data_IF_931523097909
#
_entry.id   IF_931523097909
#
_cell.length_a   1.000
_cell.length_b   1.000
_cell.length_c   1.000
_cell.angle_alpha   90.00
_cell.angle_beta   90.00
_cell.angle_gamma   90.00
#
_symmetry.space_group_name_H-M   'P 1'
#
loop_
_entity.id
_entity.type
_entity.pdbx_description
1 polymer ?
#
# COMPACT_ATOMS: atom_id res chain seq x y z
N UNK A 1 -7.52 49.07 62.94
CA UNK A 1 -7.31 49.53 61.42
C UNK A 1 -6.12 48.45 60.76
N UNK A 2 -6.28 47.46 60.99
CA UNK A 2 -6.70 46.74 59.66
C UNK A 2 -6.09 47.17 58.17
N UNK A 3 -6.25 46.22 57.05
CA UNK A 3 -5.19 46.48 55.38
C UNK A 3 -4.21 46.39 55.55
N UNK A 4 -3.57 45.98 54.95
CA UNK A 4 -3.78 44.97 54.07
C UNK A 4 -2.56 43.88 53.75
N UNK A 5 -1.81 42.58 53.76
CA UNK A 5 -0.82 42.33 53.16
C UNK A 5 -0.91 41.61 51.47
N UNK A 6 -0.38 42.56 51.37
CA UNK A 6 -0.16 42.57 49.41
C UNK A 6 0.75 41.14 49.31
N UNK A 7 0.68 40.12 49.33
CA UNK A 7 1.57 39.27 48.84
C UNK A 7 1.38 39.07 47.12
N UNK A 8 2.75 39.16 46.56
CA UNK A 8 3.19 39.18 45.44
C UNK A 8 2.90 38.01 44.91
N UNK A 9 2.06 37.72 44.30
CA UNK A 9 2.44 35.98 43.38
C UNK A 9 2.74 36.08 42.03
N UNK A 10 4.41 35.98 42.01
CA UNK A 10 5.09 36.10 40.96
C UNK A 10 4.17 34.92 39.64
N UNK A 11 3.60 35.01 39.30
CA UNK A 11 2.81 33.60 38.37
C UNK A 11 4.26 33.08 37.36
N UNK A 12 4.80 32.49 37.44
CA UNK A 12 5.82 32.12 36.14
C UNK A 12 4.65 31.58 35.07
N UNK A 13 4.46 32.36 34.34
CA UNK A 13 4.10 32.03 33.36
C UNK A 13 4.85 30.82 32.59
N UNK A 14 4.93 29.47 32.49
CA UNK A 14 5.49 28.61 31.74
C UNK A 14 4.92 28.31 30.66
N UNK A 15 5.29 29.15 29.33
CA UNK A 15 5.17 29.10 28.00
C UNK A 15 5.65 28.07 27.64
N UNK A 16 4.69 27.19 27.89
CA UNK A 16 4.97 25.60 27.10
C UNK A 16 4.77 26.48 24.99
N UNK A 17 5.79 26.36 24.72
CA UNK A 17 6.02 26.32 23.16
C UNK A 17 5.89 25.03 23.22
N UNK A 18 4.46 24.71 22.92
CA UNK A 18 4.13 23.28 21.89
C UNK A 18 4.88 22.92 20.31
N UNK A 19 6.44 22.73 20.50
CA UNK A 19 6.74 23.02 19.48
C UNK A 19 6.13 21.73 18.67
N UNK A 20 5.66 22.34 18.28
CA UNK A 20 5.06 21.47 16.70
C UNK A 20 6.29 20.96 15.97
N UNK A 21 6.80 19.85 16.37
CA UNK A 21 7.98 19.25 15.75
C UNK A 21 6.91 18.99 14.07
N UNK A 22 7.75 20.05 13.30
CA UNK A 22 6.95 19.91 11.93
C UNK A 22 6.79 18.12 11.55
N UNK A 23 6.15 17.74 11.09
CA UNK A 23 5.67 15.87 11.15
C UNK A 23 6.46 15.44 10.12
N UNK A 24 7.31 16.57 9.53
CA UNK A 24 8.20 16.37 8.39
C UNK A 24 9.45 16.42 8.71
N UNK A 25 10.96 15.33 8.46
CA UNK A 25 12.37 16.02 8.99
C UNK A 25 12.22 16.31 7.35
N UNK A 26 13.17 17.72 7.50
CA UNK A 26 13.96 18.61 6.06
C UNK A 26 14.75 17.76 5.43
N UNK A 27 14.58 17.35 4.74
CA UNK A 27 15.29 16.95 3.52
C UNK A 27 15.45 15.77 2.32
N UNK A 28 14.07 16.37 1.46
CA UNK A 28 13.23 15.91 0.24
C UNK A 28 12.60 16.81 -0.49
N UNK A 29 13.16 17.68 -1.44
CA UNK A 29 12.78 18.04 -1.95
C UNK A 29 11.29 17.73 -2.75
N UNK A 30 10.12 18.39 -3.43
CA UNK A 30 8.87 17.83 -3.98
C UNK A 30 8.36 18.20 -5.17
N UNK A 31 7.89 18.40 -6.21
CA UNK A 31 7.29 19.09 -7.15
C UNK A 31 6.20 18.10 -7.13
N UNK A 32 4.55 19.47 -7.07
CA UNK A 32 3.35 19.01 -6.91
C UNK A 32 2.43 19.50 -7.79
N UNK A 33 2.07 18.36 -9.21
CA UNK A 33 1.80 18.84 -10.02
C UNK A 33 -0.12 18.43 -9.56
N UNK A 34 -1.22 19.22 -9.37
CA UNK A 34 -2.15 19.45 -9.05
C UNK A 34 -3.43 19.86 -10.40
N UNK A 35 -3.70 18.22 -10.69
CA UNK A 35 -4.84 18.57 -12.00
C UNK A 35 -6.37 18.30 -11.58
N UNK A 36 -6.80 19.91 -11.27
CA UNK A 36 -8.01 20.59 -10.21
C UNK A 36 -9.25 20.41 -11.58
N UNK A 37 -9.99 18.93 -11.17
CA UNK A 37 -11.73 19.47 -12.09
C UNK A 37 -12.41 20.33 -11.34
N UNK A 38 -12.67 21.70 -12.32
CA UNK A 38 -13.63 22.28 -12.03
C UNK A 38 -14.84 22.35 -12.13
N UNK A 39 -15.81 21.42 -12.72
CA UNK A 39 -16.94 21.05 -13.25
C UNK A 39 -18.07 21.20 -12.36
N UNK A 40 -19.19 21.16 -12.13
CA UNK A 40 -20.07 21.25 -10.83
C UNK A 40 -21.03 20.00 -11.54
N UNK A 41 -20.80 19.19 -11.24
CA UNK A 41 -22.12 17.99 -12.00
C UNK A 41 -22.72 17.68 -11.01
N UNK A 42 -22.57 17.89 -9.58
CA UNK A 42 -23.27 18.27 -8.82
C UNK A 42 -23.22 19.15 -7.98
N UNK A 43 -24.19 20.09 -7.06
CA UNK A 43 -24.27 21.26 -6.27
C UNK A 43 -23.34 21.19 -5.31
N UNK A 44 -22.18 21.62 -5.16
CA UNK A 44 -20.92 21.88 -4.38
C UNK A 44 -19.98 20.41 -4.79
N UNK A 45 -20.10 20.12 -5.50
CA UNK A 45 -18.43 19.15 -5.93
C UNK A 45 -17.55 19.65 -6.28
N UNK A 46 -17.43 20.87 -6.95
CA UNK A 46 -16.14 21.78 -6.85
C UNK A 46 -15.93 21.98 -5.74
N UNK A 47 -16.74 22.49 -4.60
CA UNK A 47 -16.35 22.98 -3.56
C UNK A 47 -15.64 21.85 -1.92
N UNK A 48 -15.85 20.51 -2.75
CA UNK A 48 -15.36 19.16 -1.82
C UNK A 48 -13.64 19.18 -2.70
N UNK A 49 -13.81 19.33 -3.93
CA UNK A 49 -12.49 19.14 -4.79
C UNK A 49 -11.43 20.25 -4.24
N UNK A 50 -11.97 21.38 -4.17
CA UNK A 50 -10.93 21.96 -3.86
C UNK A 50 -10.63 22.35 -2.55
N UNK A 51 -11.97 21.81 -1.33
CA UNK A 51 -11.12 21.84 -0.37
C UNK A 51 -10.43 20.70 0.29
N UNK A 52 -10.39 19.31 -0.76
CA UNK A 52 -8.95 18.47 -0.52
C UNK A 52 -8.07 18.95 -1.00
N UNK A 53 -7.76 19.67 -2.09
CA UNK A 53 -6.63 20.28 -2.62
C UNK A 53 -6.11 21.44 -1.35
N UNK A 54 -7.03 22.03 -0.50
CA UNK A 54 -6.19 23.04 0.05
C UNK A 54 -6.23 22.28 1.55
N UNK A 55 -6.96 21.31 1.85
CA UNK A 55 -6.38 20.30 3.06
C UNK A 55 -4.79 19.40 3.01
N UNK A 56 -4.65 19.07 1.52
CA UNK A 56 -3.48 18.42 1.20
C UNK A 56 -2.03 19.59 1.45
N UNK A 57 -2.69 20.61 1.21
CA UNK A 57 -1.23 22.13 1.55
C UNK A 57 -1.07 22.35 2.74
N UNK A 58 -2.23 21.81 3.44
CA UNK A 58 -1.46 22.40 4.97
C UNK A 58 -0.80 21.08 5.55
N UNK A 59 -0.36 20.07 4.49
CA UNK A 59 0.22 19.01 5.10
C UNK A 59 1.56 19.55 3.99
N UNK A 60 1.86 20.32 3.18
CA UNK A 60 2.93 20.58 2.84
C UNK A 60 3.73 21.74 2.97
N UNK A 61 4.68 22.12 3.20
CA UNK A 61 5.33 22.93 3.24
C UNK A 61 6.00 23.60 1.80
N UNK A 62 4.97 24.45 1.70
CA UNK A 62 5.23 25.08 -0.37
C UNK A 62 5.63 26.52 -0.28
N UNK A 63 6.92 26.19 -1.12
CA UNK A 63 8.09 27.19 -1.19
C UNK A 63 8.99 27.05 -2.13
N UNK A 64 9.35 28.05 -2.61
CA UNK A 64 10.71 27.49 -4.11
C UNK A 64 11.35 26.69 -3.52
N UNK A 65 12.26 26.53 -2.32
CA UNK A 65 13.32 25.76 -2.13
C UNK A 65 13.08 24.53 -0.90
N UNK A 66 11.42 24.53 -1.20
CA UNK A 66 10.60 23.41 0.04
C UNK A 66 10.08 22.68 -1.63
N UNK A 67 8.67 22.58 -1.42
CA UNK A 67 7.85 21.65 -2.35
C UNK A 67 6.98 22.79 -3.26
N UNK A 68 7.54 22.25 -4.88
CA UNK A 68 7.45 23.52 -5.86
C UNK A 68 5.90 23.05 -6.28
N UNK A 69 5.06 24.24 -6.23
CA UNK A 69 3.12 23.65 -7.09
C UNK A 69 3.27 24.06 -7.96
N UNK A 70 2.68 22.97 -8.89
CA UNK A 70 1.90 23.86 -10.16
C UNK A 70 0.20 23.29 -10.36
N UNK A 71 -0.45 24.16 -10.50
CA UNK A 71 -1.67 23.41 -10.52
C UNK A 71 -2.83 23.53 -12.13
N UNK A 72 -3.53 22.72 -12.47
CA UNK A 72 -3.75 22.80 -13.83
C UNK A 72 -5.77 22.60 -13.16
N UNK A 73 -6.27 23.61 -13.52
CA UNK A 73 -7.88 23.70 -13.38
C UNK A 73 -8.61 23.67 -14.85
N UNK A 74 -9.68 22.83 -14.78
CA UNK A 74 -9.92 22.36 -16.26
C UNK A 74 -12.01 22.09 -15.76
N UNK A 75 -12.18 22.05 -17.13
CA UNK A 75 -13.79 22.18 -16.94
C UNK A 75 -14.13 22.01 -18.49
N UNK A 76 -15.39 21.35 -18.86
CA UNK A 76 -15.35 20.58 -20.11
C UNK A 76 -16.18 21.23 -21.23
N UNK A 77 -17.00 22.13 -21.29
CA UNK A 77 -17.71 23.07 -22.12
C UNK A 77 -16.90 23.82 -22.77
N UNK A 78 -16.22 23.57 -24.22
CA UNK A 78 -15.29 24.63 -24.37
C UNK A 78 -13.47 24.38 -24.28
N UNK A 79 -13.50 23.20 -23.22
CA UNK A 79 -12.17 23.55 -22.49
C UNK A 79 -11.67 24.52 -21.78
N UNK A 80 -12.31 25.38 -21.09
CA UNK A 80 -11.54 26.31 -20.17
C UNK A 80 -10.95 25.97 -19.14
N UNK A 81 -9.40 26.17 -19.24
CA UNK A 81 -8.21 25.39 -18.74
C UNK A 81 -8.04 27.09 -17.96
N UNK A 82 -7.22 27.04 -16.87
CA UNK A 82 -6.44 27.84 -15.90
C UNK A 82 -5.26 27.14 -15.78
N UNK A 83 -4.00 27.72 -16.14
CA UNK A 83 -2.81 27.02 -15.77
C UNK A 83 -2.04 28.16 -15.19
N UNK A 84 -1.34 27.51 -14.01
CA UNK A 84 -0.67 28.01 -12.26
C UNK A 84 0.62 27.32 -12.85
N UNK A 85 1.53 28.07 -13.54
CA UNK A 85 2.76 27.29 -13.48
C UNK A 85 3.53 26.99 -12.38
N UNK A 86 4.77 26.34 -12.58
CA UNK A 86 5.46 25.91 -11.10
C UNK A 86 5.89 26.68 -10.60
N UNK A 87 6.10 26.89 -9.30
CA UNK A 87 6.05 27.93 -7.84
C UNK A 87 4.94 29.18 -7.81
N UNK A 88 3.66 29.21 -8.62
CA UNK A 88 3.20 30.07 -8.80
C UNK A 88 2.63 30.44 -7.46
N UNK A 89 2.74 29.74 -6.47
CA UNK A 89 2.84 29.94 -4.89
C UNK A 89 3.78 29.67 -4.12
N UNK A 90 4.46 30.66 -3.11
CA UNK A 90 5.60 30.75 -2.41
C UNK A 90 5.16 30.65 -0.81
N UNK A 91 3.97 30.17 -0.40
CA UNK A 91 3.65 29.93 0.88
C UNK A 91 2.61 29.11 0.55
N UNK A 92 1.99 28.61 1.67
CA UNK A 92 1.06 27.50 1.75
C UNK A 92 0.08 28.62 1.89
N UNK A 93 -0.21 30.27 2.58
CA UNK A 93 -1.08 31.16 2.68
C UNK A 93 -1.58 31.65 1.12
N UNK A 94 -0.28 31.64 0.40
CA UNK A 94 -0.57 32.36 -1.02
C UNK A 94 -1.75 30.96 -2.09
N UNK A 95 -0.68 30.18 -1.81
CA UNK A 95 -1.53 28.40 -2.41
C UNK A 95 -3.35 28.77 -1.93
N UNK A 96 -3.29 28.63 -0.65
CA UNK A 96 -4.86 28.61 0.24
C UNK A 96 -5.75 29.84 -0.59
N UNK A 97 -5.10 31.41 -0.58
CA UNK A 97 -6.10 32.25 -1.23
C UNK A 97 -6.22 32.31 -2.65
N UNK A 98 -5.13 31.53 -3.05
CA UNK A 98 -5.29 31.38 -5.07
C UNK A 98 -6.28 30.40 -5.65
N UNK A 99 -6.44 28.99 -4.61
CA UNK A 99 -7.09 28.50 -4.51
C UNK A 99 -8.85 28.10 -4.38
N UNK A 100 -8.70 29.29 -3.43
CA UNK A 100 -9.88 29.49 -2.29
C UNK A 100 -10.79 30.57 -3.47
N UNK A 101 -9.98 31.76 -4.34
CA UNK A 101 -10.64 32.57 -4.97
C UNK A 101 -11.07 31.03 -6.45
N UNK A 102 -10.98 30.07 -7.18
CA UNK A 102 -11.25 29.27 -7.72
C UNK A 102 -12.94 29.16 -7.73
N UNK A 103 -13.55 29.65 -9.09
CA UNK A 103 -15.16 29.19 -8.70
C UNK A 103 -15.40 28.17 -9.50
N UNK A 104 -16.57 27.38 -9.34
CA UNK A 104 -17.05 26.57 -10.19
C UNK A 104 -17.51 26.92 -11.65
N UNK A 105 -16.90 26.01 -12.42
CA UNK A 105 -17.09 26.63 -13.83
C UNK A 105 -18.55 25.20 -14.55
N UNK A 106 -19.45 25.09 -14.49
CA UNK A 106 -20.51 24.05 -14.70
C UNK A 106 -20.04 23.53 -16.02
N UNK A 107 -20.55 22.53 -16.45
CA UNK A 107 -20.13 21.23 -18.16
C UNK A 107 -19.59 20.27 -17.42
N UNK A 108 -19.08 19.63 -18.59
CA UNK A 108 -18.42 18.38 -18.54
C UNK A 108 -17.32 18.33 -18.26
N UNK A 109 -16.53 16.86 -17.79
CA UNK A 109 -14.89 17.21 -17.49
C UNK A 109 -14.37 16.36 -18.59
N UNK A 110 -13.15 17.50 -18.49
CA UNK A 110 -12.33 16.83 -20.10
C UNK A 110 -10.78 16.57 -19.09
N UNK A 111 -10.37 15.52 -18.40
CA UNK A 111 -9.10 14.93 -17.72
C UNK A 111 -8.28 14.83 -18.98
N UNK A 112 -9.01 14.04 -20.16
CA UNK A 112 -7.27 14.01 -21.24
C UNK A 112 -6.57 15.01 -21.44
N UNK A 113 -7.30 16.01 -21.66
CA UNK A 113 -6.83 17.81 -22.34
C UNK A 113 -6.05 18.01 -20.74
N UNK A 114 -6.82 17.70 -20.19
CA UNK A 114 -6.13 18.31 -18.66
C UNK A 114 -4.40 17.50 -18.18
N UNK A 115 -4.33 16.42 -18.46
CA UNK A 115 -3.07 15.45 -18.25
C UNK A 115 -2.54 15.95 -19.83
N UNK A 116 -2.81 15.92 -20.51
CA UNK A 116 -2.40 16.54 -21.78
C UNK A 116 -1.44 17.65 -21.55
N UNK A 117 -1.61 18.43 -20.96
CA UNK A 117 -1.12 19.93 -20.47
C UNK A 117 -0.30 19.79 -19.23
N UNK A 118 -0.66 18.76 -18.30
CA UNK A 118 0.54 18.04 -17.41
C UNK A 118 1.60 17.98 -18.06
N UNK A 119 1.69 17.39 -19.19
CA UNK A 119 2.64 16.41 -19.92
C UNK A 119 3.68 17.95 -19.70
N UNK A 120 3.22 19.16 -20.56
CA UNK A 120 3.79 20.06 -21.29
C UNK A 120 4.50 20.72 -19.58
N UNK A 121 3.52 21.03 -18.58
CA UNK A 121 4.45 21.35 -17.63
C UNK A 121 5.20 20.93 -16.50
N UNK A 122 5.13 18.83 -16.87
CA UNK A 122 6.12 18.51 -16.28
C UNK A 122 7.62 18.33 -17.17
N UNK A 123 7.59 18.68 -18.48
CA UNK A 123 8.84 18.77 -18.92
C UNK A 123 9.16 20.04 -18.60
N UNK A 124 8.90 21.07 -17.69
CA UNK A 124 9.53 22.44 -17.41
C UNK A 124 9.89 22.08 -15.89
N UNK A 125 9.72 21.25 -15.63
CA UNK A 125 10.31 21.21 -13.88
C UNK A 125 11.58 20.37 -14.04
N UNK A 126 12.08 20.66 -12.67
CA UNK A 126 13.26 19.78 -12.21
C UNK A 126 13.14 18.29 -12.20
N UNK A 127 13.58 17.32 -13.11
CA UNK A 127 13.34 16.01 -12.88
C UNK A 127 14.25 15.20 -11.88
N UNK A 128 15.53 16.18 -11.05
CA UNK A 128 15.91 15.34 -10.41
C UNK A 128 15.17 15.33 -8.57
N UNK A 129 13.96 16.45 -9.06
CA UNK A 129 13.37 16.24 -7.87
C UNK A 129 11.93 15.63 -7.97
N UNK A 130 11.59 14.64 -7.34
CA UNK A 130 10.48 13.59 -7.37
C UNK A 130 9.44 14.43 -7.27
N UNK A 131 7.99 14.52 -7.97
CA UNK A 131 7.06 14.84 -9.03
C UNK A 131 5.73 14.01 -8.35
N UNK A 132 4.72 14.89 -8.13
CA UNK A 132 3.73 13.87 -7.68
C UNK A 132 2.55 14.53 -8.43
N UNK A 133 2.23 13.76 -9.39
CA UNK A 133 0.98 14.04 -9.97
C UNK A 133 -0.28 13.97 -9.36
N UNK A 134 -1.08 14.60 -8.88
CA UNK A 134 -2.27 14.47 -8.05
C UNK A 134 -3.58 15.10 -9.15
N UNK A 135 -4.49 13.77 -9.67
CA UNK A 135 -5.62 14.64 -10.24
C UNK A 135 -6.55 14.55 -8.96
N UNK A 136 -7.81 15.23 -9.30
CA UNK A 136 -8.39 15.68 -8.36
C UNK A 136 -9.63 15.97 -9.34
N UNK A 137 -10.97 14.81 -9.07
CA UNK A 137 -12.38 14.84 -10.11
C UNK A 137 -13.29 14.38 -9.24
N UNK A 138 -14.92 14.86 -9.24
CA UNK A 138 -15.76 14.65 -8.43
C UNK A 138 -16.82 13.91 -9.32
N UNK A 139 -16.36 13.22 -11.07
CA UNK A 139 -17.06 11.92 -11.43
C UNK A 139 -16.17 11.77 -12.90
N UNK A 140 -17.09 10.91 -13.83
CA UNK A 140 -16.55 10.42 -14.81
C UNK A 140 -15.90 11.47 -16.07
N UNK A 141 -15.09 11.45 -16.40
CA UNK A 141 -14.41 12.51 -17.88
C UNK A 141 -15.11 11.67 -19.04
N UNK A 142 -15.46 12.61 -19.97
CA UNK A 142 -15.81 12.66 -21.31
C UNK A 142 -15.08 12.44 -21.88
N UNK A 143 -13.91 12.50 -21.87
CA UNK A 143 -12.94 11.91 -22.56
C UNK A 143 -11.79 10.72 -21.89
N UNK A 144 -11.33 9.95 -22.62
CA UNK A 144 -10.43 8.49 -22.41
C UNK A 144 -9.32 9.47 -21.61
N UNK A 145 -8.96 9.70 -20.48
CA UNK A 145 -7.83 10.15 -19.89
C UNK A 145 -6.63 8.94 -20.29
N UNK A 146 -6.35 7.76 -20.32
CA UNK A 146 -5.52 7.05 -20.39
C UNK A 146 -4.31 6.66 -21.21
N UNK A 147 -4.43 7.68 -22.18
CA UNK A 147 -3.20 7.70 -22.96
C UNK A 147 -2.17 9.04 -22.48
N UNK A 148 -2.85 9.90 -22.29
CA UNK A 148 -1.62 11.22 -21.22
C UNK A 148 -1.25 10.46 -20.31
N UNK A 149 -2.27 9.87 -19.22
CA UNK A 149 -1.83 9.04 -17.91
C UNK A 149 -0.67 8.19 -17.77
N UNK A 150 -1.03 7.45 -18.39
CA UNK A 150 -0.14 6.31 -18.94
C UNK A 150 1.37 7.14 -19.27
N UNK A 151 1.59 7.87 -20.11
CA UNK A 151 2.34 9.19 -20.55
C UNK A 151 3.35 10.15 -19.20
N UNK A 152 2.14 10.15 -18.56
CA UNK A 152 2.82 10.73 -16.71
C UNK A 152 3.10 9.68 -15.94
N UNK A 153 2.76 8.46 -15.91
CA UNK A 153 2.89 7.20 -15.06
C UNK A 153 4.44 7.12 -15.68
N UNK A 154 4.96 7.13 -17.04
CA UNK A 154 6.11 6.82 -17.29
C UNK A 154 7.11 7.35 -16.96
N UNK A 155 6.79 8.93 -16.73
CA UNK A 155 7.83 10.11 -16.40
C UNK A 155 8.93 9.85 -15.33
N UNK A 156 9.95 10.13 -15.60
CA UNK A 156 10.80 9.29 -14.48
C UNK A 156 10.96 10.49 -13.21
N UNK A 157 10.83 9.94 -11.69
CA UNK A 157 11.05 10.35 -10.88
C UNK A 157 9.44 10.64 -10.38
N UNK A 158 8.07 10.28 -11.13
CA UNK A 158 6.84 10.77 -10.97
C UNK A 158 6.13 9.76 -10.51
N UNK A 159 4.85 10.05 -9.44
CA UNK A 159 3.91 9.70 -9.26
C UNK A 159 2.63 9.62 -9.62
N UNK A 160 1.76 9.33 -9.94
CA UNK A 160 0.42 9.60 -10.76
C UNK A 160 -0.94 9.21 -9.52
N UNK A 161 -1.48 10.09 -8.98
CA UNK A 161 -2.64 9.93 -7.63
C UNK A 161 -3.95 10.89 -8.45
N UNK A 162 -5.10 9.59 -7.85
CA UNK A 162 -6.32 10.80 -7.93
C UNK A 162 -7.06 10.40 -7.05
N UNK A 163 -8.13 11.69 -6.75
CA UNK A 163 -8.37 11.69 -5.64
C UNK A 163 -10.18 12.07 -6.26
N UNK A 164 -11.07 11.08 -5.87
CA UNK A 164 -12.20 11.07 -5.69
C UNK A 164 -13.45 11.72 -4.87
N UNK A 165 -13.79 12.73 -5.34
CA UNK A 165 -14.35 13.95 -4.07
C UNK A 165 -16.06 13.95 -4.13
N UNK A 166 -16.75 12.93 -5.38
CA UNK A 166 -17.85 12.35 -5.51
C UNK A 166 -18.39 11.88 -4.69
N UNK A 167 -19.59 11.02 -5.18
CA UNK A 167 -20.16 9.59 -4.62
C UNK A 167 -19.93 8.61 -4.93
N UNK A 168 -19.07 7.73 -4.09
CA UNK A 168 -17.96 6.73 -4.52
C UNK A 168 -18.63 5.53 -5.13
N UNK A 169 -20.44 5.83 -5.05
CA UNK A 169 -20.97 4.61 -6.20
C UNK A 169 -20.99 4.68 -7.17
N UNK A 170 -20.98 6.44 -7.92
CA UNK A 170 -21.06 6.68 -9.67
C UNK A 170 -19.59 6.93 -9.70
N UNK A 171 -18.44 6.72 -9.04
CA UNK A 171 -17.13 6.94 -9.40
C UNK A 171 -16.64 5.89 -10.12
N UNK A 172 -16.47 5.84 -11.17
CA UNK A 172 -15.73 5.38 -12.44
C UNK A 172 -14.56 4.80 -12.39
N UNK A 173 -14.03 3.89 -11.05
CA UNK A 173 -13.01 3.23 -10.40
C UNK A 173 -11.66 2.77 -11.68
N UNK A 174 -12.82 2.22 -12.53
CA UNK A 174 -11.78 2.09 -13.58
C UNK A 174 -11.13 3.28 -14.42
N UNK A 175 -11.44 4.37 -14.84
CA UNK A 175 -11.37 5.36 -15.14
C UNK A 175 -9.80 5.98 -14.09
N UNK A 176 -10.27 6.07 -13.01
CA UNK A 176 -9.34 6.35 -12.17
C UNK A 176 -8.09 5.38 -12.25
N UNK A 177 -8.57 4.20 -12.27
CA UNK A 177 -6.97 3.23 -12.16
C UNK A 177 -6.42 3.41 -13.65
N UNK A 178 -6.77 3.63 -14.69
CA UNK A 178 -6.83 4.25 -15.84
C UNK A 178 -5.79 5.55 -15.76
N UNK A 179 -5.87 6.04 -14.98
CA UNK A 179 -5.10 7.43 -14.51
C UNK A 179 -4.03 6.98 -13.58
N UNK A 180 -4.24 6.54 -12.93
CA UNK A 180 -2.96 6.36 -11.94
C UNK A 180 -2.12 5.13 -12.15
N UNK A 181 -2.30 3.59 -12.62
CA UNK A 181 -1.90 2.38 -13.07
C UNK A 181 -2.06 2.35 -11.75
N UNK A 182 -2.69 2.28 -10.66
CA UNK A 182 -2.48 1.58 -9.40
C UNK A 182 -3.55 1.94 -8.17
N UNK A 183 -4.12 1.31 -7.61
CA UNK A 183 -5.29 1.56 -7.01
C UNK A 183 -5.17 2.08 -5.77
N UNK A 184 -3.78 1.77 -5.26
CA UNK A 184 -3.74 2.31 -4.08
C UNK A 184 -3.15 4.19 -3.85
N UNK A 185 -2.85 4.27 -5.63
CA UNK A 185 -2.93 5.99 -5.97
C UNK A 185 -4.46 6.52 -5.86
N UNK A 186 -5.60 5.72 -5.76
CA UNK A 186 -6.67 6.30 -5.79
C UNK A 186 -7.43 6.24 -4.58
N UNK A 187 -7.88 7.85 -4.33
CA UNK A 187 -8.62 8.33 -3.16
C UNK A 187 -9.53 8.29 -3.12
N UNK A 188 -10.78 7.75 -2.70
CA UNK A 188 -12.29 7.84 -2.39
C UNK A 188 -12.10 8.70 -1.06
N UNK A 189 -12.99 9.76 -1.36
CA UNK A 189 -13.38 10.68 -0.07
C UNK A 189 -14.10 10.55 0.67
N UNK A 190 -13.97 10.43 2.20
CA UNK A 190 -15.36 10.41 3.33
C UNK A 190 -14.57 10.99 4.23
N UNK A 191 -14.56 12.24 4.19
CA UNK A 191 -14.19 13.25 5.23
C UNK A 191 -12.73 13.80 5.62
N UNK A 192 -12.94 14.90 6.44
CA UNK A 192 -11.85 15.66 6.43
C UNK A 192 -10.69 14.43 7.16
N UNK A 193 -10.50 13.82 8.36
CA UNK A 193 -9.72 13.02 8.33
C UNK A 193 -9.08 12.45 7.44
N UNK A 194 -9.13 11.68 6.68
CA UNK A 194 -9.09 10.82 5.27
C UNK A 194 -8.06 11.47 4.76
N UNK A 195 -8.18 12.48 4.35
CA UNK A 195 -7.18 13.42 3.31
C UNK A 195 -6.21 13.37 4.12
N UNK A 196 -6.00 13.94 4.97
CA UNK A 196 -4.80 13.97 5.64
C UNK A 196 -3.90 12.46 6.31
N UNK A 197 -4.55 11.87 6.34
CA UNK A 197 -3.78 10.29 6.49
C UNK A 197 -3.26 9.89 5.38
N UNK A 198 -4.25 9.90 4.10
CA UNK A 198 -3.39 9.53 2.95
C UNK A 198 -2.65 10.84 2.67
N UNK A 199 -2.66 11.80 2.52
CA UNK A 199 -1.58 12.75 2.08
C UNK A 199 -0.33 13.02 2.47
N UNK A 200 -0.56 12.10 3.95
CA UNK A 200 0.71 11.70 4.56
C UNK A 200 1.63 10.37 4.34
N UNK A 201 0.47 9.70 3.57
CA UNK A 201 1.22 7.86 2.88
C UNK A 201 1.78 8.69 1.65
N UNK A 202 1.01 9.43 0.76
CA UNK A 202 1.70 9.93 -0.31
C UNK A 202 2.93 10.74 -0.05
N UNK A 203 2.82 11.28 0.46
CA UNK A 203 4.09 12.18 0.89
C UNK A 203 5.29 11.47 1.65
N UNK A 204 5.24 10.28 2.46
CA UNK A 204 6.39 9.13 2.36
C UNK A 204 6.64 8.31 1.97
N UNK A 205 5.68 7.87 1.02
CA UNK A 205 6.52 7.20 -0.12
C UNK A 205 7.08 7.91 -1.43
N UNK A 206 6.37 9.52 -1.16
CA UNK A 206 7.59 10.45 -2.38
C UNK A 206 8.74 10.61 -1.25
N UNK A 207 8.97 10.49 -0.37
CA UNK A 207 10.05 10.81 0.42
C UNK A 207 11.38 9.55 0.84
N UNK A 208 10.40 8.72 0.53
CA UNK A 208 11.53 7.44 1.31
C UNK A 208 12.42 6.67 -0.74
N UNK A 209 11.79 6.90 -1.25
CA UNK A 209 12.68 7.06 -2.63
C UNK A 209 13.85 7.85 -2.70
N UNK A 210 13.22 9.75 -2.35
CA UNK A 210 14.64 10.75 -2.10
C UNK A 210 15.69 10.03 -1.25
N UNK A 211 15.32 9.04 -0.32
CA UNK A 211 15.96 8.73 0.74
C UNK A 211 17.25 7.76 0.40
N UNK A 212 16.64 7.02 -0.97
CA UNK A 212 17.49 5.75 -1.66
C UNK A 212 18.47 6.34 -2.03
N UNK A 213 19.17 7.46 -2.81
CA UNK A 213 20.42 7.76 -2.49
C UNK A 213 21.54 8.41 -1.36
N UNK A 214 21.49 7.07 -0.95
CA UNK A 214 22.76 6.78 0.40
C UNK A 214 23.68 5.55 -0.06
N UNK A 215 24.70 5.09 -0.72
CA UNK A 215 25.59 4.02 -0.97
C UNK A 215 25.69 3.64 0.14
N UNK A 216 25.51 2.10 0.33
CA UNK A 216 26.50 1.56 2.07
C UNK A 216 26.88 0.31 1.13
N UNK A 217 27.86 0.05 0.64
CA UNK A 217 28.85 -0.95 0.48
C UNK A 217 29.14 -1.66 2.29
N UNK A 218 29.02 -2.89 2.04
CA UNK A 218 29.38 -3.58 3.67
C UNK A 218 29.93 -4.96 2.93
N UNK A 219 31.04 -4.90 2.96
CA UNK A 219 31.96 -6.37 3.21
C UNK A 219 31.45 -7.38 4.14
N UNK A 220 30.89 -8.59 3.81
CA UNK A 220 30.98 -9.48 5.20
C UNK A 220 31.88 -10.62 5.08
N UNK A 221 32.41 -10.33 5.81
CA UNK A 221 33.62 -11.35 6.47
C UNK A 221 32.97 -12.46 6.89
N UNK A 222 33.24 -13.70 6.00
CA UNK A 222 33.39 -14.76 6.85
C UNK A 222 34.08 -15.31 7.66
N UNK A 223 33.50 -16.38 9.00
CA UNK A 223 34.22 -17.08 10.06
C UNK A 223 33.19 -18.29 10.34
N UNK A 224 34.02 -19.35 10.07
CA UNK A 224 33.90 -20.70 9.89
C UNK A 224 33.87 -21.56 11.30
N UNK A 225 32.61 -22.15 12.00
CA UNK A 225 33.14 -22.92 13.23
C UNK A 225 32.28 -24.05 13.01
N UNK A 226 33.14 -24.97 13.22
CA UNK A 226 32.94 -26.96 12.71
C UNK A 226 32.79 -27.01 14.26
N UNK A 227 31.44 -28.03 14.09
CA UNK A 227 31.76 -29.03 15.66
C UNK A 227 30.97 -30.31 14.98
N UNK A 228 31.23 -31.34 15.71
CA UNK A 228 30.84 -32.66 15.16
C UNK A 228 29.58 -33.06 15.67
N UNK A 229 30.17 -34.49 14.91
CA UNK A 229 28.84 -35.35 14.63
C UNK A 229 28.92 -36.18 15.98
N UNK A 230 27.27 -36.23 16.34
CA UNK A 230 27.18 -37.50 16.95
C UNK A 230 25.56 -37.90 16.70
N UNK A 231 25.75 -38.90 16.66
CA UNK A 231 24.26 -39.46 16.39
C UNK A 231 22.85 -39.15 17.05
N UNK A 232 21.62 -38.17 16.63
CA UNK A 232 20.79 -37.87 16.98
C UNK A 232 19.55 -37.55 16.01
N UNK A 233 18.15 -37.19 16.86
CA UNK A 233 17.38 -37.49 15.68
C UNK A 233 17.11 -36.02 14.48
N UNK A 234 16.45 -36.20 13.41
CA UNK A 234 16.64 -35.70 12.25
C UNK A 234 15.95 -34.35 13.09
N UNK A 235 17.29 -33.31 13.75
CA UNK A 235 16.93 -32.10 13.44
C UNK A 235 16.28 -31.23 12.65
N UNK A 236 15.37 -30.29 12.74
CA UNK A 236 15.05 -29.63 11.14
C UNK A 236 13.96 -30.06 10.61
N UNK A 237 12.91 -30.87 10.87
CA UNK A 237 11.97 -31.31 10.05
C UNK A 237 10.81 -30.61 10.50
N UNK A 238 10.61 -30.18 11.21
CA UNK A 238 9.39 -28.82 11.68
C UNK A 238 8.99 -27.64 11.29
N UNK A 239 7.95 -27.88 10.09
CA UNK A 239 7.80 -26.22 9.66
C UNK A 239 6.29 -25.97 10.43
N UNK A 240 6.38 -25.00 10.56
CA UNK A 240 5.70 -24.16 11.03
C UNK A 240 4.41 -23.31 9.60
N UNK A 241 3.78 -23.61 8.71
CA UNK A 241 3.55 -23.21 7.55
C UNK A 241 2.04 -22.88 7.53
N UNK A 242 2.15 -20.68 7.44
CA UNK A 242 0.89 -20.01 7.53
C UNK A 242 0.67 -19.45 6.24
N UNK A 243 -0.44 -19.99 5.66
CA UNK A 243 -1.26 -19.70 4.61
C UNK A 243 -2.25 -18.58 4.82
N UNK A 244 -1.80 -17.30 3.85
CA UNK A 244 -2.58 -16.16 4.18
C UNK A 244 -3.14 -15.96 2.49
N UNK A 245 -4.31 -16.01 2.59
CA UNK A 245 -5.03 -16.69 1.45
C UNK A 245 -6.09 -15.30 1.54
N UNK A 246 -5.72 -14.60 0.19
CA UNK A 246 -6.78 -12.96 -0.81
C UNK A 246 -8.06 -13.86 -1.31
N UNK A 247 -8.79 -13.38 -0.19
CA UNK A 247 -10.60 -13.68 -0.45
C UNK A 247 -11.20 -12.30 -0.74
N UNK A 248 -10.99 -11.68 -1.00
CA UNK A 248 -11.13 -10.47 -1.54
C UNK A 248 -12.05 -10.08 -2.61
N UNK A 249 -12.36 -11.33 -3.20
CA UNK A 249 -13.22 -10.99 -4.26
C UNK A 249 -14.04 -12.48 -4.35
N UNK A 250 -15.52 -12.13 -4.67
CA UNK A 250 -16.67 -12.85 -4.59
C UNK A 250 -17.13 -13.64 -5.60
N UNK A 251 -16.59 -13.10 -7.25
CA UNK A 251 -17.07 -13.79 -8.09
C UNK A 251 -15.60 -13.78 -8.85
N UNK A 252 -15.25 -14.83 -9.70
CA UNK A 252 -14.12 -15.44 -10.73
C UNK A 252 -12.86 -16.76 -10.04
N UNK A 253 -12.41 -17.13 -10.55
CA UNK A 253 -11.89 -18.24 -9.90
C UNK A 253 -10.74 -18.18 -9.31
N UNK A 254 -10.12 -17.11 -9.01
CA UNK A 254 -8.58 -16.31 -8.34
C UNK A 254 -8.43 -17.23 -6.83
N UNK A 255 -9.79 -16.68 -6.00
CA UNK A 255 -9.51 -17.28 -4.57
C UNK A 255 -9.36 -19.01 -4.69
N UNK A 256 -10.33 -19.82 -5.68
CA UNK A 256 -10.50 -20.87 -5.66
C UNK A 256 -8.41 -21.71 -6.60
N UNK A 257 -8.31 -20.48 -7.19
CA UNK A 257 -6.92 -20.67 -7.45
C UNK A 257 -6.23 -21.04 -6.50
N UNK A 258 -6.36 -19.81 -5.47
CA UNK A 258 -5.47 -19.57 -4.39
C UNK A 258 -5.42 -20.27 -3.05
N UNK A 259 -6.96 -21.09 -3.23
CA UNK A 259 -7.27 -22.77 -2.31
C UNK A 259 -6.02 -24.14 -3.23
N UNK A 260 -6.26 -24.16 -4.76
CA UNK A 260 -6.01 -25.41 -5.11
C UNK A 260 -4.11 -24.79 -5.24
N UNK A 261 -3.61 -23.94 -5.49
CA UNK A 261 -2.16 -24.10 -5.15
C UNK A 261 -1.69 -24.33 -4.05
N UNK A 262 -2.33 -23.58 -2.78
CA UNK A 262 -2.25 -23.83 -1.64
C UNK A 262 -2.50 -25.33 -1.29
N UNK A 263 -3.16 -26.08 -1.80
CA UNK A 263 -3.64 -27.90 -1.83
C UNK A 263 -2.13 -28.10 -2.09
N UNK A 264 -1.33 -28.00 -3.69
CA UNK A 264 -0.81 -28.41 -4.39
C UNK A 264 0.56 -27.96 -3.33
N UNK A 265 0.86 -27.09 -2.47
CA UNK A 265 2.03 -27.29 -1.69
C UNK A 265 1.88 -28.26 -0.69
N UNK A 266 0.53 -28.14 -0.26
CA UNK A 266 0.52 -29.16 1.00
C UNK A 266 0.78 -30.56 0.35
N UNK A 267 -0.30 -30.95 -0.18
CA UNK A 267 0.23 -32.18 -1.05
C UNK A 267 1.34 -32.77 -1.23
N UNK A 268 2.95 -31.79 -1.19
CA UNK A 268 4.14 -32.19 -1.40
C UNK A 268 4.52 -32.26 -0.10
N UNK A 269 3.93 -31.94 1.23
CA UNK A 269 4.40 -31.65 2.62
C UNK A 269 3.78 -33.25 3.54
N UNK A 270 4.89 -33.71 4.25
CA UNK A 270 4.23 -35.14 5.48
C UNK A 270 3.70 -33.70 7.04
N UNK A 271 2.35 -34.12 7.06
CA UNK A 271 1.52 -33.61 7.79
C UNK A 271 2.30 -33.88 9.22
N UNK A 272 1.92 -33.09 9.82
CA UNK A 272 2.32 -34.06 11.36
C UNK A 272 2.96 -33.16 12.69
N UNK A 273 2.64 -33.36 13.71
CA UNK A 273 3.37 -32.49 15.06
C UNK A 273 4.73 -33.10 15.23
N UNK A 274 5.89 -33.94 14.32
CA UNK A 274 7.14 -33.53 14.54
C UNK A 274 7.32 -33.52 12.99
N UNK A 275 6.31 -32.56 11.82
CA UNK A 275 6.85 -32.55 11.09
C UNK A 275 5.95 -31.40 10.34
N UNK A 276 5.12 -30.93 9.44
CA UNK A 276 4.82 -29.81 9.01
C UNK A 276 3.45 -29.76 9.81
N UNK A 277 3.56 -28.25 10.46
CA UNK A 277 2.09 -28.18 10.69
C UNK A 277 1.56 -26.99 10.22
N UNK A 278 0.16 -26.49 9.60
CA UNK A 278 -0.92 -25.53 8.87
C UNK A 278 -1.57 -24.62 9.22
N UNK A 279 -1.15 -23.90 9.27
CA UNK A 279 -2.38 -22.57 9.91
C UNK A 279 -2.73 -22.06 8.40
N UNK A 280 -4.39 -21.78 8.23
CA UNK A 280 -4.65 -20.69 7.16
C UNK A 280 -5.68 -19.76 8.03
N UNK A 281 -5.16 -18.41 7.35
CA UNK A 281 -5.70 -17.58 7.51
C UNK A 281 -6.53 -16.95 5.83
N UNK A 282 -7.50 -16.21 5.94
CA UNK A 282 -8.31 -15.45 5.39
C UNK A 282 -8.40 -14.12 5.38
N UNK A 283 -7.89 -13.04 4.43
CA UNK A 283 -8.18 -12.04 4.44
C UNK A 283 -9.24 -11.37 3.05
N UNK A 284 -10.12 -10.28 3.45
CA UNK A 284 -10.47 -9.54 2.79
C UNK A 284 -10.71 -8.06 3.77
N UNK A 285 -11.72 -7.43 3.41
CA UNK A 285 -11.51 -6.15 3.91
C UNK A 285 -11.17 -6.49 5.60
N UNK A 286 -10.54 -5.14 6.43
CA UNK A 286 -10.41 -5.18 7.62
C UNK A 286 -11.38 -5.70 8.13
N UNK A 287 -11.62 -6.18 9.26
CA UNK A 287 -12.41 -6.83 10.17
C UNK A 287 -13.14 -8.12 9.63
N UNK A 288 -12.44 -8.26 8.17
CA UNK A 288 -12.91 -9.47 7.78
C UNK A 288 -11.61 -10.50 7.82
N UNK A 289 -10.94 -10.48 8.06
CA UNK A 289 -9.47 -11.08 7.97
C UNK A 289 -9.92 -12.44 9.56
N UNK A 290 -9.60 -13.46 9.47
CA UNK A 290 -10.44 -14.65 10.23
C UNK A 290 -8.93 -15.58 10.23
N UNK A 291 -8.36 -16.30 11.04
CA UNK A 291 -7.77 -17.57 11.68
C UNK A 291 -8.82 -18.42 11.27
N UNK A 292 -8.73 -19.68 10.12
CA UNK A 292 -9.67 -20.46 9.55
C UNK A 292 -9.05 -22.02 10.30
N UNK A 293 -8.23 -21.90 10.67
CA UNK A 293 -7.40 -22.98 11.24
C UNK A 293 -6.08 -22.98 11.79
N UNK A 294 -5.49 -22.64 12.85
CA UNK A 294 -4.37 -22.80 13.29
C UNK A 294 -3.84 -23.91 13.43
N UNK A 295 -2.11 -23.57 13.80
CA UNK A 295 -1.08 -24.54 13.21
C UNK A 295 -1.35 -26.42 13.88
N UNK A 296 -1.98 -26.02 15.38
CA UNK A 296 -2.11 -27.06 16.21
C UNK A 296 -4.04 -28.01 15.62
N UNK A 297 -4.54 -26.94 14.67
CA UNK A 297 -5.79 -27.85 14.35
C UNK A 297 -6.40 -29.72 14.06
N UNK A 298 -5.60 -29.06 12.68
CA UNK A 298 -5.18 -30.78 11.86
C UNK A 298 -3.78 -31.39 11.80
N UNK A 299 -3.62 -32.78 11.80
CA UNK A 299 -2.83 -33.64 12.09
C UNK A 299 -2.08 -34.34 11.48
N UNK A 300 -3.35 -34.26 10.03
CA UNK A 300 -3.17 -34.80 8.33
C UNK A 300 -3.37 -34.11 7.38
N UNK A 301 -2.15 -34.63 6.18
CA UNK A 301 -2.41 -33.93 5.21
C UNK A 301 -3.71 -33.92 4.42
N UNK A 302 -4.64 -34.83 4.71
CA UNK A 302 -6.25 -34.81 4.13
C UNK A 302 -7.16 -33.74 4.62
N UNK A 303 -7.23 -33.83 6.13
CA UNK A 303 -7.70 -32.73 7.22
C UNK A 303 -7.45 -31.75 6.47
N UNK A 304 -6.30 -31.01 6.45
CA UNK A 304 -5.60 -29.83 5.67
C UNK A 304 -6.62 -29.82 4.57
N UNK A 305 -6.15 -30.46 3.34
CA UNK A 305 -6.72 -30.38 2.28
C UNK A 305 -8.09 -29.65 2.12
N UNK A 306 -9.11 -30.95 3.28
CA UNK A 306 -10.27 -30.97 3.44
C UNK A 306 -10.64 -28.86 3.99
N UNK A 307 -9.58 -28.95 4.88
CA UNK A 307 -9.89 -27.45 5.62
C UNK A 307 -9.69 -26.24 4.69
N UNK A 308 -8.91 -26.50 3.87
CA UNK A 308 -8.67 -25.34 2.59
C UNK A 308 -9.49 -25.75 1.78
N UNK A 309 -10.19 -26.31 1.38
CA UNK A 309 -11.28 -26.81 0.29
C UNK A 309 -12.44 -26.37 0.84
N UNK A 310 -13.18 -26.13 2.33
CA UNK A 310 -13.91 -25.74 2.90
C UNK A 310 -14.10 -23.92 2.80
N UNK A 311 -13.38 -23.84 3.08
CA UNK A 311 -12.60 -21.98 2.74
C UNK A 311 -13.73 -21.48 2.27
N UNK A 312 -14.24 -20.62 2.12
CA UNK A 312 -15.73 -19.75 1.41
C UNK A 312 -14.92 -18.13 1.80
N UNK A 313 -15.20 -17.63 0.63
CA UNK A 313 -15.01 -15.79 0.11
C UNK A 313 -16.12 -15.71 0.32
N UNK A 314 -16.41 -14.32 1.19
CA UNK A 314 -17.64 -13.37 1.11
C UNK A 314 -17.21 -12.26 0.90
N UNK A 315 -16.19 -12.24 -0.41
CA UNK A 315 -15.29 -10.80 -0.54
C UNK A 315 -15.44 -9.74 -0.20
N UNK A 316 -14.88 -8.61 -0.29
CA UNK A 316 -14.40 -7.12 0.06
C UNK A 316 -13.72 -6.39 -0.52
N UNK A 317 -12.86 -6.03 0.06
CA UNK A 317 -11.78 -5.03 -0.42
C UNK A 317 -10.56 -6.04 -0.12
N UNK A 318 -9.29 -5.14 -0.29
CA UNK A 318 -7.96 -6.03 0.19
C UNK A 318 -7.23 -5.63 0.66
N UNK A 319 -7.13 -6.24 2.17
CA UNK A 319 -6.39 -5.54 3.67
C UNK A 319 -4.96 -6.55 3.84
N UNK A 320 -4.12 -6.79 2.81
CA UNK A 320 -2.84 -7.65 2.94
C UNK A 320 -2.35 -7.42 4.50
N UNK A 321 -2.06 -6.23 4.55
CA UNK A 321 -1.13 -5.83 6.03
C UNK A 321 -1.84 -6.29 7.16
N UNK A 322 -3.31 -6.75 7.33
CA UNK A 322 -4.01 -7.26 8.71
C UNK A 322 -4.11 -8.83 8.22
N UNK A 323 -3.93 -9.24 7.12
CA UNK A 323 -3.64 -10.21 6.71
C UNK A 323 -2.68 -10.97 7.53
N UNK A 324 -1.40 -10.65 6.81
CA UNK A 324 0.16 -10.63 7.67
C UNK A 324 0.29 -10.31 8.92
N UNK A 325 -0.72 -9.32 9.33
CA UNK A 325 -0.84 -8.87 11.39
C UNK A 325 -1.84 -10.27 12.02
N UNK A 326 -2.54 -10.62 11.67
CA UNK A 326 -3.48 -11.74 11.71
C UNK A 326 -2.51 -12.93 11.58
N UNK A 327 -1.90 -13.54 10.92
CA UNK A 327 -1.12 -14.79 10.22
C UNK A 327 0.16 -14.41 11.71
N UNK A 328 0.78 -13.15 12.12
CA UNK A 328 1.53 -13.10 13.19
C UNK A 328 1.24 -13.98 14.49
N UNK A 329 -0.35 -13.61 14.47
CA UNK A 329 -0.60 -14.86 15.50
C UNK A 329 -0.02 -15.88 16.07
N UNK A 330 0.06 -16.18 14.65
CA UNK A 330 0.32 -17.83 14.64
C UNK A 330 1.82 -18.09 15.51
N UNK A 331 2.63 -17.20 15.64
CA UNK A 331 3.49 -17.04 16.83
C UNK A 331 3.71 -17.82 18.17
N UNK A 332 2.27 -17.84 18.49
CA UNK A 332 1.96 -18.21 19.67
C UNK A 332 1.90 -19.67 20.16
N UNK A 333 2.90 -19.76 20.95
CA UNK A 333 2.53 -21.78 21.55
C UNK A 333 0.65 -22.18 21.84
N UNK A 334 0.14 -20.96 22.30
CA UNK A 334 -1.29 -21.54 22.49
C UNK A 334 -2.05 -21.24 21.21
N UNK A 335 -1.57 -21.39 20.12
CA UNK A 335 -1.90 -21.35 18.41
C UNK A 335 -1.51 -22.78 18.02
N UNK A 336 -0.56 -23.38 18.26
CA UNK A 336 0.51 -24.55 17.96
C UNK A 336 1.70 -23.98 17.39
N UNK A 337 2.48 -23.02 17.76
CA UNK A 337 3.52 -22.73 17.00
C UNK A 337 4.62 -23.33 18.43
N UNK A 338 5.64 -23.94 17.27
CA UNK A 338 7.20 -24.37 17.85
C UNK A 338 8.47 -23.95 17.61
N UNK A 339 8.38 -22.53 18.86
CA UNK A 339 9.75 -21.78 18.89
C UNK A 339 11.31 -22.94 19.18
N UNK A 340 12.10 -22.74 18.51
CA UNK A 340 13.68 -22.83 18.93
C UNK A 340 13.31 -24.44 18.16
N UNK A 341 12.75 -24.60 17.64
CA UNK A 341 12.37 -26.05 16.67
C UNK A 341 12.07 -26.04 15.42
N UNK A 342 10.80 -25.33 15.40
CA UNK A 342 10.41 -24.72 13.93
C UNK A 342 10.43 -23.90 12.87
N UNK A 343 10.88 -24.48 11.91
CA UNK A 343 11.42 -23.46 11.01
C UNK A 343 9.77 -22.30 10.12
N UNK A 344 9.87 -21.14 10.40
CA UNK A 344 8.83 -20.25 10.43
C UNK A 344 8.17 -19.84 8.98
N UNK A 345 7.44 -20.51 8.15
CA UNK A 345 7.15 -20.29 6.74
C UNK A 345 5.85 -19.45 6.41
N UNK A 346 5.88 -18.25 5.74
CA UNK A 346 4.56 -17.36 5.47
C UNK A 346 4.45 -17.68 3.79
N UNK A 347 3.21 -17.90 3.72
CA UNK A 347 2.80 -18.01 1.53
C UNK A 347 1.66 -17.58 1.95
N UNK A 348 2.21 -15.61 1.17
CA UNK A 348 0.73 -14.77 1.49
C UNK A 348 0.26 -14.86 -0.49
N UNK A 349 -0.86 -15.61 -0.60
CA UNK A 349 -1.24 -15.38 -1.95
C UNK A 349 -2.59 -14.24 -2.21
N UNK A 350 -1.76 -13.22 -2.71
CA UNK A 350 -2.15 -11.90 -3.41
C UNK A 350 -1.77 -11.67 -4.82
N UNK A 351 -2.52 -10.60 -5.73
CA UNK A 351 -1.87 -9.93 -6.50
C UNK A 351 -1.50 -8.76 -6.09
N UNK A 352 -1.18 -8.42 -5.14
CA UNK A 352 -0.39 -7.53 -4.75
C UNK A 352 -1.11 -6.11 -4.35
N UNK A 353 -2.18 -5.74 -4.40
CA UNK A 353 -2.86 -4.64 -4.11
C UNK A 353 -3.64 -4.78 -2.85
N UNK A 354 -3.45 -3.76 -2.05
CA UNK A 354 -3.93 -3.63 -0.48
C UNK A 354 -4.43 -1.84 -0.39
N UNK A 355 -5.69 -1.98 -1.09
CA UNK A 355 -6.63 -0.97 -0.43
C UNK A 355 -6.90 -0.66 0.52
N UNK A 356 -6.98 -1.02 1.81
CA UNK A 356 -7.23 -1.28 3.24
C UNK A 356 -6.47 -1.61 3.76
N UNK A 357 -6.58 -1.01 5.44
CA UNK A 357 -5.79 -1.85 7.15
C UNK A 357 -4.36 -1.45 6.56
N UNK A 358 -3.91 -1.98 7.73
CA UNK A 358 -2.19 -1.62 7.82
C UNK A 358 -1.49 -1.94 6.56
N UNK A 359 -0.57 -1.03 6.69
CA UNK A 359 0.51 -0.99 5.64
C UNK A 359 1.41 -2.65 5.28
N UNK A 360 1.10 -3.53 4.33
CA UNK A 360 1.44 -4.70 4.14
C UNK A 360 2.90 -5.25 4.07
N UNK A 361 3.51 -3.59 3.64
CA UNK A 361 5.38 -3.91 4.07
C UNK A 361 5.65 -3.62 5.20
N UNK A 362 4.88 -2.50 6.01
CA UNK A 362 5.64 -2.64 7.71
C UNK A 362 4.96 -4.50 8.05
N UNK A 363 4.17 -4.36 7.67
CA UNK A 363 3.70 -5.86 8.67
C UNK A 363 4.26 -7.13 7.99
N UNK A 364 5.23 -6.73 7.02
CA UNK A 364 5.93 -7.60 6.53
C UNK A 364 7.21 -7.74 6.84
N UNK A 365 7.58 -6.45 7.55
CA UNK A 365 9.20 -6.39 7.88
C UNK A 365 8.63 -6.87 9.49
N UNK A 366 7.64 -6.78 9.87
CA UNK A 366 7.07 -7.24 11.62
C UNK A 366 7.60 -8.47 11.78
N UNK A 367 7.02 -9.45 10.46
CA UNK A 367 7.05 -10.84 10.44
C UNK A 367 8.40 -11.82 10.01
N UNK A 368 8.91 -10.51 8.90
CA UNK A 368 10.46 -11.24 9.12
C UNK A 368 11.44 -10.93 9.83
N UNK A 369 11.17 -9.86 10.91
CA UNK A 369 11.91 -9.82 12.19
C UNK A 369 11.43 -10.96 13.30
N UNK A 370 10.34 -11.10 12.99
CA UNK A 370 10.05 -12.32 13.90
C UNK A 370 10.25 -13.86 13.38
N UNK A 371 10.88 -13.68 12.54
CA UNK A 371 11.89 -15.04 11.98
C UNK A 371 10.90 -15.81 11.02
N UNK A 372 9.93 -15.06 10.48
CA UNK A 372 9.26 -15.82 9.30
C UNK A 372 10.19 -15.94 7.63
N UNK A 373 10.64 -17.03 7.28
CA UNK A 373 10.39 -17.31 5.57
C UNK A 373 9.47 -16.29 5.01
N UNK A 374 9.60 -15.48 4.20
CA UNK A 374 7.97 -14.67 4.21
C UNK A 374 8.05 -15.12 2.03
N UNK A 375 7.07 -15.41 1.86
CA UNK A 375 6.62 -15.75 0.02
C UNK A 375 5.58 -15.14 -0.17
N UNK A 376 5.31 -14.42 -1.58
CA UNK A 376 4.05 -13.91 -2.24
C UNK A 376 4.00 -14.86 -3.46
N UNK A 377 2.89 -15.07 -3.42
CA UNK A 377 2.03 -16.32 -4.80
C UNK A 377 0.94 -15.07 -5.63
N UNK A 378 0.92 -15.00 -6.74
CA UNK A 378 -0.11 -14.11 -7.03
C UNK A 378 -0.42 -15.44 -8.57
N UNK A 379 -1.71 -15.22 -8.86
CA UNK A 379 -2.21 -15.70 -9.89
C UNK A 379 -2.30 -15.00 -10.91
N UNK A 380 -1.76 -15.13 -12.21
CA UNK A 380 -1.64 -14.88 -13.64
C UNK A 380 -2.52 -15.09 -14.66
N UNK A 381 -3.05 -16.25 -14.98
CA UNK A 381 -4.07 -16.73 -15.97
C UNK A 381 -5.21 -16.04 -15.88
N UNK A 382 -4.55 -15.56 -17.41
CA UNK A 382 -5.49 -14.75 -18.73
C UNK A 382 -7.02 -14.69 -18.48
N UNK A 383 -7.27 -13.40 -18.06
CA UNK A 383 -7.98 -12.78 -18.92
C UNK A 383 -7.95 -11.92 -19.60
N UNK A 384 -8.33 -11.46 -20.36
CA UNK A 384 -8.52 -10.41 -21.46
C UNK A 384 -8.96 -8.92 -20.54
N UNK A 385 -7.92 -8.17 -19.80
CA UNK A 385 -8.48 -7.24 -18.41
C UNK A 385 -8.15 -7.55 -17.72
N UNK A 386 -7.46 -8.23 -17.22
CA UNK A 386 -7.33 -9.18 -15.64
C UNK A 386 -6.02 -8.00 -15.24
N UNK A 387 -6.53 -8.05 -13.81
CA UNK A 387 -5.40 -7.35 -13.07
C UNK A 387 -4.30 -7.66 -12.79
N UNK A 388 -3.42 -6.64 -13.47
CA UNK A 388 -1.70 -6.37 -13.48
C UNK A 388 -1.40 -6.60 -11.86
N UNK A 389 -0.21 -7.54 -11.84
CA UNK A 389 0.27 -7.84 -10.38
C UNK A 389 0.64 -6.31 -9.86
N UNK A 390 0.97 -6.38 -8.74
CA UNK A 390 2.04 -5.02 -8.39
C UNK A 390 3.14 -6.25 -7.56
N UNK A 391 4.17 -5.82 -8.34
CA UNK A 391 5.36 -6.51 -8.31
C UNK A 391 5.96 -5.99 -7.08
N UNK A 392 5.99 -4.80 -7.20
CA UNK A 392 7.01 -3.68 -6.25
C UNK A 392 6.54 -4.33 -4.57
N UNK A 393 5.02 -4.11 -4.87
CA UNK A 393 4.11 -4.97 -3.06
C UNK A 393 4.48 -6.40 -2.99
N UNK A 394 4.55 -7.27 -4.17
CA UNK A 394 4.74 -8.59 -3.46
C UNK A 394 6.15 -8.94 -3.27
N UNK A 395 7.05 -8.12 -3.76
CA UNK A 395 8.56 -8.22 -3.25
C UNK A 395 8.79 -8.06 -2.44
N UNK A 396 8.28 -6.22 -1.85
CA UNK A 396 8.32 -5.83 -0.19
C UNK A 396 8.00 -7.01 0.91
N UNK A 397 6.48 -7.39 0.32
CA UNK A 397 6.38 -8.48 1.37
C UNK A 397 6.74 -9.35 1.60
N UNK A 398 7.58 -10.28 0.28
CA UNK A 398 8.40 -11.64 0.55
C UNK A 398 10.03 -11.11 0.56
N UNK A 399 9.88 -9.73 1.18
CA UNK A 399 11.30 -9.56 1.47
C UNK A 399 12.29 -9.27 0.33
N UNK A 400 12.43 -9.90 -0.75
CA UNK A 400 12.83 -10.18 -2.28
C UNK A 400 12.17 -10.08 -3.07
N UNK A 401 12.80 -10.17 -4.66
CA UNK A 401 11.99 -10.89 -5.73
C UNK A 401 12.09 -12.43 -5.99
N UNK A 402 12.94 -12.99 -4.79
CA UNK A 402 13.23 -14.68 -5.53
C UNK A 402 12.34 -15.09 -4.99
N UNK A 403 11.84 -14.33 -3.94
CA UNK A 403 10.97 -14.82 -3.05
C UNK A 403 9.05 -14.45 -3.52
N UNK A 404 9.12 -14.17 -4.57
CA UNK A 404 8.10 -13.68 -5.37
C UNK A 404 7.85 -14.88 -6.95
N UNK A 405 6.49 -15.33 -6.40
CA UNK A 405 6.03 -16.15 -7.04
C UNK A 405 4.92 -16.00 -7.95
N UNK A 406 4.26 -16.65 -8.90
CA UNK A 406 3.39 -16.34 -9.83
C UNK A 406 2.85 -18.08 -9.46
N UNK A 407 1.27 -18.15 -10.58
CA UNK A 407 0.64 -19.48 -10.38
C UNK A 407 1.50 -20.14 -11.72
N UNK A 408 2.54 -19.30 -12.56
CA UNK A 408 2.99 -20.24 -13.32
C UNK A 408 4.59 -20.79 -13.13
N UNK A 409 5.15 -19.85 -11.86
CA UNK A 409 6.20 -20.21 -11.33
C UNK A 409 6.59 -20.80 -10.07
N UNK A 410 5.18 -21.02 -9.37
CA UNK A 410 4.57 -21.68 -7.85
C UNK A 410 5.28 -23.33 -7.91
N UNK A 411 5.55 -23.74 -8.45
CA UNK A 411 6.43 -25.26 -8.77
C UNK A 411 7.71 -25.05 -7.92
N UNK A 412 8.43 -24.02 -8.45
CA UNK A 412 9.51 -23.44 -7.85
C UNK A 412 9.78 -23.44 -6.53
N UNK A 413 8.43 -23.05 -5.90
CA UNK A 413 8.57 -22.88 -4.41
C UNK A 413 7.92 -23.91 -3.64
N UNK A 414 6.74 -25.04 -4.51
CA UNK A 414 6.89 -26.16 -3.92
C UNK A 414 7.97 -26.97 -3.71
N UNK A 415 9.08 -26.89 -4.89
CA UNK A 415 10.14 -27.71 -5.08
C UNK A 415 11.32 -27.02 -3.79
N UNK A 416 11.27 -25.95 -3.77
CA UNK A 416 11.99 -25.35 -2.56
C UNK A 416 11.57 -25.79 -1.26
N UNK A 417 10.48 -25.93 -1.01
CA UNK A 417 9.68 -25.91 0.01
C UNK A 417 10.26 -27.13 0.33
N UNK A 418 9.86 -28.12 -0.61
CA UNK A 418 9.69 -29.81 -0.56
C UNK A 418 11.38 -30.34 -0.49
N UNK A 419 12.16 -29.52 -1.15
CA UNK A 419 13.99 -30.06 -1.07
C UNK A 419 14.26 -29.40 0.59
N UNK A 420 14.01 -28.42 0.97
CA UNK A 420 14.28 -28.52 2.44
C UNK A 420 13.60 -29.41 3.30
N UNK A 421 12.69 -29.84 2.83
CA UNK A 421 12.28 -31.13 4.22
C UNK A 421 12.27 -32.38 3.27
N UNK A 422 13.02 -32.51 1.98
CA UNK A 422 13.49 -33.69 1.77
C UNK A 422 14.35 -34.97 2.63
N UNK A 423 14.90 -34.36 3.63
CA UNK A 423 15.46 -35.17 4.62
C UNK A 423 14.81 -35.85 5.59
N UNK A 424 13.73 -35.46 5.75
CA UNK A 424 12.21 -36.05 6.92
C UNK A 424 11.65 -36.22 6.69
N UNK A 425 11.41 -36.81 4.91
CA UNK A 425 10.10 -37.63 4.32
C UNK A 425 10.87 -38.95 3.79
N UNK A 426 10.79 -39.68 4.82
CA UNK A 426 11.12 -41.49 4.35
C UNK A 426 10.38 -41.96 2.77
#
# INVERSE_FOLDING_TARGET
>A
MLWLQVGALVALAVVVHAQTTPLFPVACELNVLIVLDRSDSVKGGFNKSRKFVTDVSEELQIGPEKHRVAMIVYSGLSYRREVLPWNFAKTNEEFVAKTNALRAIGGTTNTKKALEVGLELMAQRNVSIPTLVMVVTDGRSADDPKGPAQALQQQANTWVFAAATGDPEKVDTRELMDITGNINHIVMHRGRVLATDITRRLLREAQDKCRTTTTTTTTTTTTTTTTTTTTDPITGCELDLVLVLDFSTTTDPVYNSYKDLSKRLVSQLKIGPHHTQVAAVTFATVGRTRVRFNLKKYQTQEDVLRGIDNLKSKGGTTAIGAGIEKALTQLDESEGARPGIATKVMVVFTDGWSNKGPDPEKRAKDALNAGFEMYTVAYTAKTPGAVTLNNETLSAISGDSAHTFTDVTFQRLVDKIKQRNLPCMP
#
